data_IF_485533145307
#
_entry.id   IF_485533145307
#
_cell.length_a   1.000
_cell.length_b   1.000
_cell.length_c   1.000
_cell.angle_alpha   90.00
_cell.angle_beta   90.00
_cell.angle_gamma   90.00
#
_symmetry.space_group_name_H-M   'P 1'
#
loop_
_entity.id
_entity.type
_entity.pdbx_description
1 polymer ?
#
# COMPACT_ATOMS: atom_id res chain seq x y z
N UNK A 1 -18.18 -0.51 -5.18
CA UNK A 1 -16.52 -0.56 -5.52
C UNK A 1 -15.97 -0.70 -4.13
N UNK A 2 -14.55 -0.94 -4.13
CA UNK A 2 -13.48 -1.77 -3.25
C UNK A 2 -13.33 -0.63 -2.51
N UNK A 3 -13.50 -0.36 -1.52
CA UNK A 3 -13.37 0.34 -0.08
C UNK A 3 -12.12 -0.21 0.89
N UNK A 4 -11.39 0.91 1.47
CA UNK A 4 -10.46 0.54 2.34
C UNK A 4 -10.47 1.53 3.31
N UNK A 5 -10.04 1.61 4.49
CA UNK A 5 -9.27 2.69 5.44
C UNK A 5 -7.36 2.57 5.36
N UNK A 6 -6.80 3.14 4.98
CA UNK A 6 -5.83 2.69 4.83
C UNK A 6 -4.63 3.81 5.59
N UNK A 7 -3.49 3.70 6.19
CA UNK A 7 -2.55 4.27 6.87
C UNK A 7 -0.90 3.83 6.63
N UNK A 8 -0.26 4.50 6.88
CA UNK A 8 1.54 4.04 6.42
C UNK A 8 1.90 4.73 7.68
N UNK A 9 3.26 4.40 8.33
CA UNK A 9 4.15 4.75 8.71
C UNK A 9 5.38 4.41 8.94
N UNK A 10 6.48 4.71 8.62
CA UNK A 10 8.23 5.02 8.50
C UNK A 10 8.45 4.49 10.09
N UNK A 11 9.27 3.15 9.90
CA UNK A 11 9.45 2.88 10.99
C UNK A 11 10.87 2.19 10.93
N UNK A 12 11.69 2.23 12.07
CA UNK A 12 13.35 2.29 12.38
C UNK A 12 13.50 0.65 11.83
N UNK A 13 12.84 -0.25 12.15
CA UNK A 13 12.93 -1.56 11.94
C UNK A 13 11.91 -1.95 11.79
N UNK A 14 11.49 -3.18 11.08
CA UNK A 14 10.37 -4.25 10.60
C UNK A 14 10.77 -5.29 11.17
N UNK A 15 12.06 -5.52 11.63
CA UNK A 15 12.37 -6.55 12.33
C UNK A 15 11.49 -7.06 13.55
N UNK A 16 11.63 -5.82 14.60
CA UNK A 16 10.52 -5.13 15.71
C UNK A 16 9.10 -5.51 15.59
N UNK A 17 8.89 -5.00 14.73
CA UNK A 17 7.31 -4.67 13.99
C UNK A 17 6.70 -6.20 13.73
N UNK A 18 7.86 -7.15 12.74
CA UNK A 18 7.10 -8.35 12.49
C UNK A 18 7.05 -9.00 13.30
N UNK A 19 7.29 -9.20 14.86
CA UNK A 19 6.91 -10.45 15.66
C UNK A 19 5.26 -9.96 16.38
N UNK A 20 5.16 -8.56 16.59
CA UNK A 20 3.81 -8.12 16.65
C UNK A 20 2.53 -8.58 15.50
N UNK A 21 2.60 -7.82 14.31
CA UNK A 21 2.12 -8.45 13.36
C UNK A 21 2.24 -10.13 13.84
N UNK A 22 2.99 -11.03 13.47
CA UNK A 22 2.74 -12.38 13.36
C UNK A 22 1.73 -12.58 14.98
N UNK A 23 1.78 -12.05 15.98
CA UNK A 23 0.98 -12.06 16.88
C UNK A 23 -0.39 -11.94 16.61
N UNK A 24 -0.62 -10.89 16.28
CA UNK A 24 -1.98 -10.16 15.48
C UNK A 24 -2.70 -11.19 14.69
N UNK A 25 -1.34 -11.41 13.79
CA UNK A 25 -2.69 -12.25 12.46
C UNK A 25 -2.43 -14.03 13.20
N UNK A 26 -1.92 -13.99 14.07
CA UNK A 26 -1.67 -15.97 14.08
C UNK A 26 -1.02 -16.92 13.33
N UNK A 27 -0.63 -16.34 12.38
CA UNK A 27 0.02 -16.60 10.96
C UNK A 27 1.47 -16.21 10.48
N UNK A 28 2.25 -17.33 9.99
CA UNK A 28 3.44 -16.30 8.89
C UNK A 28 2.73 -15.46 7.96
N UNK A 29 3.86 -14.86 7.43
CA UNK A 29 3.46 -13.66 6.43
C UNK A 29 3.69 -14.58 4.89
N UNK A 30 3.16 -14.34 4.07
CA UNK A 30 3.22 -13.99 3.02
C UNK A 30 4.63 -13.04 2.19
N UNK A 31 5.00 -13.40 1.29
CA UNK A 31 6.75 -12.83 1.25
C UNK A 31 5.85 -12.33 -0.45
N UNK A 32 5.91 -11.26 -0.99
CA UNK A 32 5.56 -10.84 -2.07
C UNK A 32 7.01 -9.36 -2.77
N UNK A 33 7.16 -9.89 -3.98
CA UNK A 33 8.28 -9.01 -4.71
C UNK A 33 7.16 -7.71 -5.57
N UNK A 34 7.51 -6.54 -5.51
CA UNK A 34 6.56 -5.73 -6.02
C UNK A 34 6.84 -5.01 -6.55
N UNK A 35 7.00 -4.38 -8.26
CA UNK A 35 7.68 -3.36 -8.96
C UNK A 35 6.13 -2.45 -9.71
N UNK A 36 6.04 -1.49 -9.18
CA UNK A 36 4.86 -0.91 -9.16
C UNK A 36 5.06 0.66 -9.97
N UNK A 37 4.70 0.99 -11.61
CA UNK A 37 5.13 1.87 -12.37
C UNK A 37 3.74 3.15 -12.29
N UNK A 38 4.17 4.01 -12.38
CA UNK A 38 2.80 5.32 -11.78
C UNK A 38 2.66 5.99 -13.09
N UNK A 39 1.71 6.27 -13.60
CA UNK A 39 1.80 6.85 -14.38
C UNK A 39 0.36 7.85 -14.27
N UNK A 40 0.77 9.32 -15.10
CA UNK A 40 -0.36 10.44 -14.70
C UNK A 40 -1.41 10.28 -14.49
N UNK A 41 -2.37 10.62 -14.12
CA UNK A 41 -3.88 10.38 -13.75
C UNK A 41 -4.50 11.60 -13.08
N UNK A 42 -5.30 12.42 -13.81
CA UNK A 42 -5.83 13.58 -13.39
C UNK A 42 -7.20 12.89 -12.42
N UNK A 43 -7.64 12.65 -12.41
CA UNK A 43 -9.09 12.17 -11.52
C UNK A 43 -8.08 11.27 -10.36
N UNK A 44 -6.95 10.61 -10.09
CA UNK A 44 -6.68 10.05 -8.99
C UNK A 44 -4.93 9.62 -9.51
N UNK A 45 -5.13 8.07 -8.60
CA UNK A 45 -3.86 7.25 -8.75
C UNK A 45 -4.19 6.10 -9.88
N UNK A 46 -3.04 5.89 -10.83
CA UNK A 46 -2.99 4.59 -11.96
C UNK A 46 -1.72 4.01 -11.19
N UNK A 47 -1.74 3.10 -10.91
CA UNK A 47 -0.40 2.13 -11.18
C UNK A 47 -0.34 0.56 -11.99
N UNK A 48 0.54 0.32 -12.39
CA UNK A 48 0.66 -1.05 -12.58
C UNK A 48 1.72 -1.30 -11.83
N UNK A 49 0.93 -2.56 -11.26
CA UNK A 49 1.76 -3.46 -10.26
C UNK A 49 2.71 -4.82 -11.08
N UNK A 50 3.70 -5.00 -10.52
CA UNK A 50 4.13 -6.55 -11.21
C UNK A 50 4.67 -7.21 -10.34
N UNK A 51 4.52 -8.57 -10.79
CA UNK A 51 5.08 -9.60 -9.35
C UNK A 51 6.18 -10.56 -10.37
N UNK A 52 6.68 -11.11 -9.37
CA UNK A 52 8.11 -12.26 -10.03
C UNK A 52 7.41 -13.27 -10.58
N UNK A 53 6.04 -14.00 -10.64
CA UNK A 53 5.57 -14.81 -11.42
C UNK A 53 5.15 -14.20 -13.20
N UNK A 54 5.34 -12.65 -13.44
CA UNK A 54 5.55 -12.21 -14.66
C UNK A 54 3.67 -11.82 -14.74
N UNK A 55 2.98 -11.96 -14.10
CA UNK A 55 1.28 -11.47 -13.35
C UNK A 55 1.64 -9.99 -13.12
N UNK A 56 0.47 -8.74 -13.61
CA UNK A 56 0.46 -8.05 -13.55
C UNK A 56 -0.68 -7.54 -12.59
N UNK A 57 -1.35 -5.98 -11.99
CA UNK A 57 -2.48 -5.52 -11.79
C UNK A 57 -2.42 -4.32 -12.30
N UNK A 58 -3.21 -3.74 -12.81
CA UNK A 58 -3.58 -2.48 -13.21
C UNK A 58 -4.58 -1.78 -12.18
N UNK A 59 -4.14 -0.75 -11.26
CA UNK A 59 -4.64 -0.53 -9.90
C UNK A 59 -4.96 1.18 -10.26
N UNK A 60 -6.02 1.38 -10.25
CA UNK A 60 -6.82 2.51 -10.47
C UNK A 60 -7.60 3.07 -8.69
N UNK A 61 -6.47 4.08 -8.24
CA UNK A 61 -7.39 3.82 -6.72
C UNK A 61 -7.55 5.64 -6.21
N UNK A 62 -8.05 6.37 -5.13
CA UNK A 62 -8.02 7.86 -4.82
C UNK A 62 -8.53 7.79 -3.65
N UNK A 63 -7.88 8.59 -3.00
CA UNK A 63 -7.71 8.77 -1.51
C UNK A 63 -7.23 10.30 -1.28
N UNK A 64 -7.49 10.79 -0.19
CA UNK A 64 -6.72 12.17 0.53
C UNK A 64 -5.73 12.25 0.94
N UNK A 65 -4.50 12.95 1.00
CA UNK A 65 -3.53 13.43 1.07
C UNK A 65 -3.24 13.41 2.68
N UNK A 66 -3.78 12.98 3.44
CA UNK A 66 -3.76 12.62 5.07
C UNK A 66 -2.97 12.01 5.56
N UNK A 67 -1.91 12.22 6.65
CA UNK A 67 -1.28 11.81 7.76
C UNK A 67 -1.85 10.79 8.19
N UNK A 68 -3.14 10.77 8.70
CA UNK A 68 -3.95 9.84 9.30
C UNK A 68 -4.48 8.41 8.28
N UNK A 69 -5.00 7.72 9.07
CA UNK A 69 -5.96 6.98 8.36
C UNK A 69 -6.74 7.48 7.58
N UNK A 70 -7.28 7.05 6.45
CA UNK A 70 -8.02 7.62 5.61
C UNK A 70 -8.56 6.63 4.67
N UNK A 71 -9.62 7.02 3.94
CA UNK A 71 -10.27 6.09 3.03
C UNK A 71 -9.88 6.08 1.44
N UNK A 72 -9.69 4.79 0.97
CA UNK A 72 -8.97 4.90 -0.52
C UNK A 72 -10.21 4.13 -0.88
N UNK A 73 -10.56 4.58 -2.48
CA UNK A 73 -11.48 3.31 -2.87
C UNK A 73 -10.85 3.29 -4.41
N UNK A 74 -11.11 1.73 -4.63
CA UNK A 74 -9.59 1.34 -5.83
C UNK A 74 -10.95 0.03 -6.96
N UNK A 75 -9.76 0.08 -7.96
CA UNK A 75 -10.41 -0.85 -8.91
C UNK A 75 -9.03 -1.81 -9.44
N UNK A 76 -9.18 -2.69 -9.49
CA UNK A 76 -7.87 -3.79 -9.63
C UNK A 76 -8.61 -4.45 -10.95
N UNK A 77 -7.40 -4.36 -12.20
CA UNK A 77 -7.62 -5.43 -13.53
C UNK A 77 -6.66 -5.82 -13.26
N UNK A 78 -6.80 -7.37 -13.29
CA UNK A 78 -5.72 -8.28 -13.63
C UNK A 78 -4.89 -8.79 -15.22
N UNK A 79 -3.57 -9.20 -15.14
CA UNK A 79 -3.56 -8.56 -16.63
C UNK A 79 -2.08 -9.93 -16.92
N UNK A 80 -2.40 -10.21 -17.47
CA UNK A 80 -1.07 -11.52 -18.39
C UNK A 80 -0.29 -11.06 -19.17
N UNK A 81 -0.40 -9.56 -19.10
CA UNK A 81 0.55 -9.37 -20.46
C UNK A 81 0.87 -7.55 -19.48
N UNK A 82 2.06 -7.19 -19.04
CA UNK A 82 2.06 -6.30 -18.01
C UNK A 82 3.27 -5.35 -18.92
N UNK A 83 3.91 -5.86 -19.51
CA UNK A 83 5.11 -5.27 -20.25
C UNK A 83 4.63 -4.45 -21.36
N UNK A 84 3.83 -5.15 -22.21
CA UNK A 84 3.08 -4.49 -23.05
C UNK A 84 1.85 -3.61 -22.78
N UNK A 85 1.44 -3.75 -21.59
CA UNK A 85 0.42 -2.84 -20.91
C UNK A 85 1.01 -1.45 -20.12
N UNK A 86 2.61 -1.56 -20.09
CA UNK A 86 2.90 -0.68 -19.17
C UNK A 86 3.48 0.36 -20.37
N UNK A 87 4.09 -0.44 -21.38
CA UNK A 87 4.54 0.97 -22.86
C UNK A 87 3.20 1.42 -23.67
N UNK A 88 1.98 0.61 -23.31
CA UNK A 88 1.12 1.44 -24.01
C UNK A 88 0.66 2.47 -23.12
N UNK A 89 0.19 2.13 -21.51
CA UNK A 89 0.11 3.20 -20.93
C UNK A 89 1.47 4.40 -20.22
N UNK A 90 2.47 4.18 -20.69
CA UNK A 90 3.55 4.95 -20.93
C UNK A 90 3.71 5.98 -22.21
N UNK A 91 3.15 5.43 -23.07
CA UNK A 91 2.57 6.12 -24.48
C UNK A 91 1.41 7.41 -24.25
N UNK A 92 0.62 6.63 -23.79
CA UNK A 92 -0.42 7.61 -23.75
C UNK A 92 -0.60 8.37 -22.53
N UNK A 93 -0.37 8.11 -21.16
CA UNK A 93 -0.56 8.88 -20.04
C UNK A 93 0.85 9.55 -19.73
N UNK A 94 2.19 9.26 -19.75
CA UNK A 94 3.55 9.01 -19.31
C UNK A 94 3.68 8.59 -18.41
N UNK A 95 4.78 8.30 -18.03
CA UNK A 95 5.55 7.33 -17.04
C UNK A 95 5.90 8.65 -15.66
N UNK A 96 5.14 8.90 -14.45
CA UNK A 96 5.66 9.35 -13.11
C UNK A 96 6.53 9.26 -11.82
N UNK A 97 7.00 7.55 -12.58
CA UNK A 97 7.67 6.51 -11.84
C UNK A 97 7.71 5.35 -11.87
N UNK A 98 8.58 5.27 -11.05
CA UNK A 98 8.37 3.62 -10.48
C UNK A 98 9.01 2.92 -8.88
N UNK A 99 8.53 2.06 -8.44
CA UNK A 99 8.63 2.03 -6.84
C UNK A 99 9.02 0.51 -6.49
N UNK A 100 10.05 0.35 -6.28
CA UNK A 100 10.40 -1.44 -5.93
C UNK A 100 10.37 -1.69 -4.85
N UNK A 101 10.01 -3.07 -4.29
CA UNK A 101 9.71 -3.41 -2.76
C UNK A 101 9.20 -5.12 -2.34
N UNK A 102 9.99 -5.09 -1.53
CA UNK A 102 9.69 -6.46 -1.12
C UNK A 102 8.44 -6.20 0.30
N UNK A 103 7.95 -7.02 0.39
CA UNK A 103 6.11 -6.65 1.32
C UNK A 103 6.67 -8.18 1.90
N UNK A 104 6.29 -8.31 3.52
CA UNK A 104 5.84 -9.44 4.40
C UNK A 104 4.28 -8.85 4.48
N UNK A 105 3.66 -9.73 4.05
CA UNK A 105 2.06 -9.44 3.87
C UNK A 105 1.44 -10.44 5.40
N UNK A 106 0.79 -9.52 6.30
CA UNK A 106 -0.21 -10.57 7.18
C UNK A 106 -1.64 -10.40 7.43
N UNK A 107 -2.16 -10.63 7.64
CA UNK A 107 -3.63 -11.14 7.37
C UNK A 107 -3.98 -11.02 9.29
N UNK A 108 -4.57 -9.84 10.00
CA UNK A 108 -5.65 -9.62 11.03
C UNK A 108 -7.16 -9.49 11.00
N UNK A 109 -7.37 -11.01 11.00
CA UNK A 109 -9.11 -10.96 10.70
C UNK A 109 -9.10 -9.88 9.15
N UNK A 110 -9.77 -9.03 8.85
CA UNK A 110 -9.79 -8.41 7.37
C UNK A 110 -9.08 -7.82 7.44
N UNK A 111 -7.82 -7.00 7.59
CA UNK A 111 -6.94 -5.88 7.97
C UNK A 111 -5.64 -6.60 7.27
N UNK A 112 -5.25 -5.99 6.30
CA UNK A 112 -3.80 -6.53 5.73
C UNK A 112 -2.88 -5.29 6.58
N UNK A 113 -1.90 -5.93 7.18
CA UNK A 113 -0.94 -5.48 7.67
C UNK A 113 0.28 -5.60 6.39
N UNK A 114 0.49 -5.01 5.96
CA UNK A 114 1.87 -4.85 5.22
C UNK A 114 3.31 -4.27 5.87
N UNK A 115 4.14 -5.10 5.65
CA UNK A 115 5.94 -4.57 6.16
C UNK A 115 6.66 -4.78 4.79
N UNK A 116 6.95 -3.26 4.21
CA UNK A 116 7.56 -3.09 3.22
C UNK A 116 8.98 -2.63 3.38
N UNK A 117 9.81 -3.31 2.88
CA UNK A 117 11.57 -2.97 2.49
C UNK A 117 11.24 -2.09 1.41
N UNK A 118 11.23 -0.82 1.04
CA UNK A 118 11.24 0.02 -0.68
C UNK A 118 12.34 0.34 -0.82
N UNK A 119 13.07 -0.13 -2.07
CA UNK A 119 14.42 0.27 -2.87
C UNK A 119 14.14 1.95 -2.36
N UNK A 120 15.33 2.49 -2.08
CA UNK A 120 15.40 3.83 -2.18
C UNK A 120 14.65 5.03 -0.88
N UNK A 121 13.87 4.10 -0.48
CA UNK A 121 13.45 4.82 0.74
C UNK A 121 13.56 4.57 2.40
N UNK A 122 13.49 3.28 2.42
CA UNK A 122 13.67 2.47 3.83
C UNK A 122 12.88 1.67 4.11
N UNK A 123 12.09 0.93 5.26
CA UNK A 123 11.07 0.04 6.06
C UNK A 123 10.08 1.24 6.42
N UNK A 124 8.81 0.73 5.93
CA UNK A 124 7.31 0.88 6.47
C UNK A 124 6.40 0.22 6.44
N UNK A 125 5.59 0.35 7.91
CA UNK A 125 4.52 -0.42 7.76
C UNK A 125 3.52 0.58 6.79
N UNK A 126 2.37 -0.41 6.58
CA UNK A 126 1.26 -0.05 5.84
C UNK A 126 -0.16 -0.92 6.86
N UNK A 127 -1.08 -0.08 7.18
CA UNK A 127 -2.70 -1.17 7.29
C UNK A 127 -3.36 -0.53 6.50
N UNK A 128 -4.18 -1.73 5.63
CA UNK A 128 -5.25 -1.54 4.96
C UNK A 128 -6.15 -2.35 5.53
N UNK A 129 -7.20 -1.32 6.13
CA UNK A 129 -8.44 -2.13 6.67
C UNK A 129 -9.83 -2.32 5.84
N UNK A 130 -10.42 -3.42 5.20
CA UNK A 130 -11.11 -3.40 3.52
C UNK A 130 -12.39 -3.53 4.40
N UNK A 131 -13.26 -2.19 3.93
CA UNK A 131 -14.57 -1.61 4.34
C UNK A 131 -15.35 -2.65 3.42
N UNK A 132 -16.67 -3.48 4.39
CA UNK A 132 -17.80 -3.99 3.52
C UNK A 132 -18.38 -3.20 3.03
N UNK A 133 -19.31 -3.68 2.24
CA UNK A 133 -20.69 -2.98 1.41
C UNK A 133 -21.31 -2.84 2.78
N UNK A 134 -21.67 -0.77 2.48
CA UNK A 134 -22.63 -0.35 3.51
C UNK A 134 -21.66 0.21 4.73
N UNK A 135 -20.61 0.03 5.09
CA UNK A 135 -19.91 -0.13 6.70
C UNK A 135 -19.44 1.13 6.11
N UNK A 136 -19.66 2.24 7.52
CA UNK A 136 -18.47 2.92 7.78
C UNK A 136 -17.05 3.41 7.94
N UNK A 137 -16.78 4.65 7.13
CA UNK A 137 -15.15 4.89 7.33
C UNK A 137 -14.80 5.14 8.48
N UNK A 138 -15.57 5.95 9.82
CA UNK A 138 -15.35 5.46 11.07
C UNK A 138 -15.16 4.33 12.07
N UNK A 139 -15.78 3.27 11.38
CA UNK A 139 -15.50 1.75 12.02
C UNK A 139 -14.08 1.50 11.54
N UNK A 140 -13.65 1.43 10.15
CA UNK A 140 -12.27 1.19 9.79
C UNK A 140 -11.21 1.82 10.40
N UNK A 141 -11.51 3.50 10.55
CA UNK A 141 -10.37 3.96 11.49
C UNK A 141 -10.04 4.03 12.58
N UNK A 142 -10.70 3.13 13.63
CA UNK A 142 -11.06 2.92 14.37
C UNK A 142 -10.54 1.72 14.81
N UNK A 143 -10.91 0.84 14.10
CA UNK A 143 -9.60 -0.38 13.46
C UNK A 143 -8.43 -0.44 13.55
N UNK A 144 -8.11 0.72 12.17
CA UNK A 144 -7.05 0.86 12.17
C UNK A 144 -6.33 1.39 13.16
N UNK A 145 -6.49 2.75 14.58
CA UNK A 145 -6.18 2.75 15.38
C UNK A 145 -5.13 2.01 16.12
N UNK A 146 -6.86 0.89 16.60
CA UNK A 146 -6.42 -0.16 17.49
C UNK A 146 -4.85 -0.88 17.51
N UNK A 147 -4.89 -1.27 15.76
CA UNK A 147 -3.93 -1.98 15.08
C UNK A 147 -2.82 -1.19 15.59
N UNK A 148 -3.04 0.44 14.99
CA UNK A 148 -0.73 1.06 15.11
C UNK A 148 -1.47 0.90 16.79
N UNK A 149 -1.81 1.04 17.13
CA UNK A 149 -1.54 1.00 18.95
C UNK A 149 -0.74 -0.43 19.50
N UNK A 150 -1.27 -1.25 18.96
CA UNK A 150 -0.97 -2.96 18.83
C UNK A 150 0.09 -3.49 18.52
N UNK A 151 0.51 -2.80 17.17
CA UNK A 151 1.91 -2.59 16.55
C UNK A 151 2.77 -1.93 17.02
N UNK A 152 2.71 -0.77 18.13
CA UNK A 152 3.59 -0.05 18.79
C UNK A 152 4.08 1.02 17.76
N UNK A 153 3.47 1.64 17.28
CA UNK A 153 3.40 2.71 15.90
C UNK A 153 2.65 3.66 16.63
N UNK A 154 3.64 5.01 17.16
CA UNK A 154 3.57 5.75 17.28
C UNK A 154 3.07 7.13 16.16
N UNK A 155 2.66 8.06 16.58
CA UNK A 155 1.26 9.27 15.80
C UNK A 155 2.51 9.69 14.76
N UNK A 156 3.99 10.23 15.46
CA UNK A 156 4.87 11.16 14.70
C UNK A 156 5.90 9.76 13.87
N UNK A 157 5.37 8.60 13.50
CA UNK A 157 6.15 7.99 12.50
C UNK A 157 4.76 7.89 11.25
N UNK A 158 3.81 8.61 11.29
CA UNK A 158 2.41 8.42 9.89
C UNK A 158 2.96 9.63 9.37
N UNK A 159 2.87 8.89 7.86
CA UNK A 159 3.27 9.88 6.68
C UNK A 159 1.94 9.70 5.62
N UNK A 160 1.70 10.95 5.21
CA UNK A 160 1.29 11.21 3.85
C UNK A 160 1.34 10.81 2.63
N UNK A 161 0.86 10.74 1.67
CA UNK A 161 1.40 10.59 0.11
C UNK A 161 1.97 9.08 0.15
N UNK A 162 1.75 8.64 -1.15
CA UNK A 162 2.55 7.17 -1.69
C UNK A 162 4.11 7.46 -1.96
N UNK A 163 4.33 5.92 -1.75
CA UNK A 163 5.84 5.90 -1.93
C UNK A 163 6.49 7.20 -2.79
N UNK A 164 5.83 7.34 -4.00
CA UNK A 164 6.75 7.87 -5.32
C UNK A 164 6.36 9.28 -4.62
N UNK A 165 5.44 10.05 -4.24
CA UNK A 165 5.66 10.89 -3.75
C UNK A 165 7.31 11.14 -3.00
N UNK A 166 6.98 10.43 -1.75
CA UNK A 166 8.37 10.49 -1.20
C UNK A 166 9.79 10.28 -1.70
N UNK A 167 9.63 9.36 -3.28
CA UNK A 167 10.75 9.44 -4.12
C UNK A 167 11.22 10.47 -4.49
N UNK A 168 10.23 11.07 -5.15
CA UNK A 168 10.30 12.47 -5.50
C UNK A 168 10.66 13.50 -4.81
N UNK A 169 10.73 13.68 -3.71
CA UNK A 169 11.64 14.61 -2.36
C UNK A 169 12.63 14.00 -1.87
N UNK A 170 13.38 13.19 -2.88
CA UNK A 170 14.67 12.63 -2.55
C UNK A 170 15.57 13.49 -3.37
N UNK A 171 16.50 14.61 -2.67
CA UNK A 171 17.68 15.40 -3.66
C UNK A 171 18.49 14.59 -4.61
#
# INVERSE_FOLDING_TARGET
MARNVEIKARVASLAAVESLAAALSGKAPVAIAQDDTFFACPDGRLKLRVFADGKGELIFYRRADDTGPKESFYVISPTASPDTLRDALGLAYGVIGRVRKQRLLFMAGRTRIHLDRVEGLGEFVELEVVLRDGESVEAGMAEAHELLASLQIAPDQLLSGAYLDLLAQRP
#
